data_IF_412841670758
#
_entry.id   IF_412841670758
#
_cell.length_a   1.000
_cell.length_b   1.000
_cell.length_c   1.000
_cell.angle_alpha   90.00
_cell.angle_beta   90.00
_cell.angle_gamma   90.00
#
_symmetry.space_group_name_H-M   'P 1'
#
loop_
_entity.id
_entity.type
_entity.pdbx_description
1 polymer ?
#
# COMPACT_ATOMS: atom_id res chain seq x y z
N UNK A 1 -18.55 -7.32 -10.58
CA UNK A 1 -17.70 -7.45 -11.61
C UNK A 1 -16.47 -9.57 -11.58
N UNK A 2 -16.29 -9.14 -11.06
CA UNK A 2 -15.59 -10.72 -10.61
C UNK A 2 -16.13 -11.60 -10.39
N UNK A 3 -17.21 -11.36 -9.16
CA UNK A 3 -18.26 -12.31 -8.61
C UNK A 3 -19.14 -13.12 -9.29
N UNK A 4 -19.74 -12.18 -10.14
CA UNK A 4 -20.99 -11.78 -11.37
C UNK A 4 -20.70 -13.03 -12.33
N UNK A 5 -19.21 -12.97 -13.05
CA UNK A 5 -18.20 -13.59 -14.26
C UNK A 5 -18.40 -15.07 -12.85
N UNK A 6 -17.52 -15.66 -12.16
CA UNK A 6 -17.96 -16.74 -11.15
C UNK A 6 -19.44 -18.02 -10.99
N UNK A 7 -18.92 -19.30 -11.70
CA UNK A 7 -19.83 -20.29 -11.87
C UNK A 7 -19.67 -20.53 -10.17
N UNK A 8 -21.25 -21.28 -9.92
CA UNK A 8 -21.25 -21.71 -8.52
C UNK A 8 -20.00 -22.63 -7.81
N UNK A 9 -19.29 -22.53 -7.16
CA UNK A 9 -18.36 -23.10 -6.23
C UNK A 9 -17.01 -22.62 -6.80
N UNK A 10 -16.93 -21.73 -7.93
CA UNK A 10 -15.86 -20.94 -8.17
C UNK A 10 -15.44 -19.99 -7.24
N UNK A 11 -13.72 -19.24 -7.57
CA UNK A 11 -13.28 -18.44 -6.66
C UNK A 11 -12.79 -17.61 -7.67
N UNK A 12 -12.16 -16.47 -7.25
CA UNK A 12 -11.14 -15.67 -8.09
C UNK A 12 -10.16 -16.39 -8.74
N UNK A 13 -9.55 -17.49 -8.12
CA UNK A 13 -8.31 -17.82 -8.14
C UNK A 13 -8.43 -18.97 -8.93
N UNK A 14 -9.79 -19.65 -9.37
CA UNK A 14 -9.89 -20.29 -10.80
C UNK A 14 -10.32 -19.28 -11.61
N UNK A 15 -10.43 -17.96 -11.86
CA UNK A 15 -10.72 -17.69 -13.28
C UNK A 15 -9.27 -16.79 -13.48
N UNK A 16 -8.03 -16.82 -13.46
CA UNK A 16 -7.16 -15.69 -14.18
C UNK A 16 -7.52 -15.29 -14.92
N UNK A 17 -7.87 -15.45 -15.87
CA UNK A 17 -8.33 -14.83 -17.23
C UNK A 17 -9.06 -13.48 -17.04
N UNK A 18 -10.29 -13.46 -15.68
CA UNK A 18 -11.17 -12.59 -15.19
C UNK A 18 -9.94 -11.86 -14.35
N UNK A 19 -9.52 -12.18 -13.22
CA UNK A 19 -8.67 -11.41 -12.47
C UNK A 19 -8.02 -10.25 -13.37
N UNK A 20 -7.20 -10.93 -14.00
CA UNK A 20 -5.79 -9.80 -15.31
C UNK A 20 -6.77 -9.26 -15.66
N UNK A 21 -8.11 -9.36 -16.74
CA UNK A 21 -8.75 -8.56 -17.14
C UNK A 21 -9.64 -7.26 -16.30
N UNK A 22 -10.19 -7.64 -14.88
CA UNK A 22 -10.24 -6.54 -14.01
C UNK A 22 -9.02 -5.94 -13.76
N UNK A 23 -8.20 -6.38 -13.29
CA UNK A 23 -6.53 -5.74 -13.02
C UNK A 23 -6.08 -4.83 -14.52
N UNK A 24 -6.39 -5.09 -15.54
CA UNK A 24 -5.84 -4.36 -16.25
C UNK A 24 -6.85 -3.16 -16.43
N UNK A 25 -8.20 -3.47 -16.25
CA UNK A 25 -8.83 -2.23 -16.54
C UNK A 25 -8.71 -1.30 -15.00
N UNK A 26 -8.59 -2.26 -13.83
CA UNK A 26 -8.46 -0.72 -12.89
C UNK A 26 -7.34 0.32 -12.90
N UNK A 27 -6.22 -0.55 -13.48
CA UNK A 27 -4.61 -0.26 -13.58
C UNK A 27 -5.02 1.10 -14.83
N UNK A 28 -5.90 0.96 -16.00
CA UNK A 28 -5.95 1.72 -16.91
C UNK A 28 -6.40 3.32 -16.36
N UNK A 29 -7.25 2.84 -15.48
CA UNK A 29 -8.69 3.72 -14.96
C UNK A 29 -7.44 4.56 -13.68
N UNK A 30 -6.68 3.43 -13.29
CA UNK A 30 -5.93 3.92 -12.17
C UNK A 30 -5.04 5.56 -13.14
N UNK A 31 -4.23 4.83 -13.74
CA UNK A 31 -3.27 5.72 -14.53
C UNK A 31 -3.97 6.85 -15.34
N UNK A 32 -5.10 6.54 -15.87
CA UNK A 32 -6.01 7.88 -16.52
C UNK A 32 -6.31 9.12 -15.27
N UNK A 33 -6.53 8.62 -14.52
CA UNK A 33 -6.39 9.44 -13.13
C UNK A 33 -5.17 10.30 -12.85
N UNK A 34 -4.30 9.68 -12.66
CA UNK A 34 -3.51 10.16 -12.09
C UNK A 34 -2.10 11.04 -13.66
N UNK A 35 -2.51 10.63 -14.85
CA UNK A 35 -1.95 11.32 -15.94
C UNK A 35 -2.92 12.61 -16.18
N UNK A 36 -3.72 12.67 -15.80
CA UNK A 36 -5.30 14.17 -15.89
C UNK A 36 -4.36 14.75 -14.90
N UNK A 37 -3.79 14.33 -13.67
CA UNK A 37 -3.49 15.76 -12.78
C UNK A 37 -3.62 15.22 -11.59
N UNK A 38 -3.96 13.87 -11.18
CA UNK A 38 -4.48 13.77 -9.81
C UNK A 38 -3.77 14.22 -8.34
N UNK A 39 -2.33 14.37 -8.93
CA UNK A 39 -1.13 14.46 -8.06
C UNK A 39 -0.56 16.16 -8.82
N UNK A 40 -0.86 16.41 -9.55
CA UNK A 40 -0.50 17.47 -10.42
C UNK A 40 0.24 17.61 -11.53
N UNK A 41 1.10 18.05 -12.33
CA UNK A 41 2.08 17.94 -13.27
C UNK A 41 2.66 17.01 -13.41
N UNK A 42 2.74 16.08 -14.31
CA UNK A 42 3.67 14.78 -14.59
C UNK A 42 4.46 14.85 -15.66
N UNK A 43 5.70 14.92 -15.90
CA UNK A 43 6.84 14.67 -16.54
C UNK A 43 7.08 13.30 -17.13
N UNK A 44 7.18 12.16 -15.95
CA UNK A 44 7.53 11.02 -17.20
C UNK A 44 6.80 9.53 -16.19
N UNK A 45 6.21 8.74 -16.49
CA UNK A 45 6.38 7.58 -15.45
C UNK A 45 7.04 6.37 -15.72
N UNK A 46 6.98 5.35 -14.99
CA UNK A 46 7.45 4.10 -15.04
C UNK A 46 6.36 3.05 -14.15
N UNK A 47 6.07 2.23 -15.03
CA UNK A 47 5.35 1.40 -14.24
C UNK A 47 5.45 0.04 -14.54
N UNK A 48 5.50 -1.06 -13.65
CA UNK A 48 5.90 -2.93 -14.28
C UNK A 48 4.38 -3.19 -13.69
N UNK A 49 3.78 -4.25 -14.15
CA UNK A 49 2.96 -5.73 -13.42
C UNK A 49 3.91 -6.67 -13.17
N UNK A 50 3.50 -7.05 -12.04
CA UNK A 50 4.29 -8.37 -11.62
C UNK A 50 3.36 -8.89 -11.00
N UNK A 51 3.16 -10.32 -12.07
CA UNK A 51 1.99 -11.78 -11.61
C UNK A 51 2.70 -12.84 -10.20
N UNK A 52 2.48 -12.84 -9.41
CA UNK A 52 2.61 -13.75 -8.29
C UNK A 52 2.05 -14.28 -8.34
N UNK A 53 3.02 -16.29 -8.26
CA UNK A 53 2.58 -17.48 -8.36
C UNK A 53 1.05 -17.70 -7.92
N UNK A 54 0.92 -17.56 -7.01
CA UNK A 54 -0.17 -17.95 -6.02
C UNK A 54 -0.49 -16.07 -5.56
N UNK A 55 -0.88 -14.88 -5.93
CA UNK A 55 -0.85 -13.49 -5.18
C UNK A 55 -2.05 -12.78 -6.69
N UNK A 56 -2.41 -11.62 -6.06
CA UNK A 56 -3.10 -10.70 -7.04
C UNK A 56 -2.06 -10.65 -8.08
N UNK A 57 -2.37 -10.14 -9.09
CA UNK A 57 -1.62 -8.94 -10.17
C UNK A 57 -1.18 -8.09 -8.87
N UNK A 58 0.05 -7.41 -9.04
CA UNK A 58 0.09 -5.94 -8.14
C UNK A 58 1.04 -5.04 -9.43
N UNK A 59 0.89 -4.00 -9.16
CA UNK A 59 1.71 -2.67 -9.79
C UNK A 59 2.36 -2.08 -9.28
N UNK A 60 3.63 -2.08 -9.25
CA UNK A 60 4.67 -0.72 -9.08
C UNK A 60 4.49 0.46 -9.92
N UNK A 61 4.27 1.84 -9.42
CA UNK A 61 4.10 2.41 -10.66
C UNK A 61 4.79 4.18 -9.51
N UNK A 62 5.88 4.61 -10.71
CA UNK A 62 6.86 5.47 -10.46
C UNK A 62 6.36 6.82 -11.00
N UNK A 63 5.97 7.36 -10.49
CA UNK A 63 5.83 8.97 -12.02
C UNK A 63 6.71 10.13 -11.19
N UNK A 64 7.13 10.70 -12.13
CA UNK A 64 8.07 11.94 -11.97
C UNK A 64 7.60 13.08 -12.36
N UNK A 65 7.03 14.01 -11.41
CA UNK A 65 6.38 15.32 -11.30
C UNK A 65 7.07 16.45 -11.92
N UNK A 66 6.52 17.48 -12.83
CA UNK A 66 6.87 18.44 -12.75
C UNK A 66 7.61 19.11 -11.63
N UNK A 67 8.46 19.89 -11.73
CA UNK A 67 9.34 20.89 -10.63
C UNK A 67 8.50 21.53 -9.95
N UNK A 68 7.72 22.27 -10.07
CA UNK A 68 6.30 23.23 -9.50
C UNK A 68 5.63 22.14 -9.04
N UNK A 69 5.07 20.88 -9.21
CA UNK A 69 4.16 19.80 -8.39
C UNK A 69 5.00 18.99 -7.66
N UNK A 70 6.17 19.01 -7.73
CA UNK A 70 7.17 18.67 -6.56
C UNK A 70 7.30 18.50 -5.16
N UNK A 71 6.69 17.08 -4.71
CA UNK A 71 6.17 17.06 -3.09
C UNK A 71 7.43 17.18 -2.28
N UNK A 72 7.58 18.89 -2.04
CA UNK A 72 8.65 19.20 -0.99
C UNK A 72 8.66 19.40 0.94
N UNK A 73 7.64 19.20 0.57
CA UNK A 73 7.33 19.29 2.35
C UNK A 73 6.61 17.99 2.95
N UNK A 74 6.31 18.23 4.51
CA UNK A 74 5.54 17.09 5.05
C UNK A 74 4.02 17.26 5.00
N UNK A 75 3.67 18.85 4.82
CA UNK A 75 2.12 18.47 4.85
C UNK A 75 1.68 18.38 3.52
N UNK A 76 2.64 18.87 2.11
CA UNK A 76 2.25 18.04 1.26
C UNK A 76 2.05 16.82 0.73
N UNK A 77 2.84 15.80 1.53
CA UNK A 77 2.65 14.44 2.21
C UNK A 77 1.64 13.77 2.56
N UNK A 78 1.12 14.54 3.83
CA UNK A 78 -0.17 14.39 4.99
C UNK A 78 -0.89 14.96 3.38
N UNK A 79 -1.35 15.35 2.34
CA UNK A 79 -2.85 15.45 1.51
C UNK A 79 -2.26 13.96 0.60
N UNK A 80 -1.34 13.56 0.42
CA UNK A 80 -1.42 12.41 -0.26
C UNK A 80 -1.52 11.11 0.08
N UNK A 81 -0.56 10.84 1.52
CA UNK A 81 -0.20 9.92 2.32
C UNK A 81 -0.80 10.02 3.35
N UNK A 82 -1.44 9.03 4.13
CA UNK A 82 -1.91 8.82 5.80
C UNK A 82 -1.38 7.65 6.11
N UNK A 83 -0.65 7.51 7.18
CA UNK A 83 -0.47 6.51 8.45
C UNK A 83 -1.05 6.11 9.54
N UNK A 84 -3.06 6.59 9.31
CA UNK A 84 -3.64 6.83 10.20
C UNK A 84 -4.60 6.07 10.16
N UNK A 85 -5.59 5.60 11.12
CA UNK A 85 -6.93 4.82 11.19
C UNK A 85 -7.98 5.91 10.79
N UNK A 86 -8.53 5.65 9.85
CA UNK A 86 -9.66 6.37 9.30
C UNK A 86 -10.76 6.82 10.50
N UNK A 87 -11.72 7.79 10.88
CA UNK A 87 -12.72 7.79 11.44
C UNK A 87 -14.08 6.67 10.57
N UNK A 88 -14.50 5.66 11.42
CA UNK A 88 -15.27 5.25 11.15
C UNK A 88 -16.69 5.40 10.70
N UNK A 89 -16.90 6.69 11.31
CA UNK A 89 -18.39 7.15 10.98
C UNK A 89 -18.35 7.90 9.80
N UNK A 90 -17.22 8.80 9.83
CA UNK A 90 -16.91 10.27 8.72
C UNK A 90 -16.58 9.54 7.29
N UNK A 91 -15.86 7.98 7.45
CA UNK A 91 -15.32 7.45 6.28
C UNK A 91 -15.06 5.96 6.40
N UNK A 92 -16.66 5.65 6.67
CA UNK A 92 -17.02 4.44 6.68
C UNK A 92 -16.46 3.01 5.56
N UNK A 93 -16.40 3.73 4.38
CA UNK A 93 -15.50 2.72 3.15
C UNK A 93 -14.05 2.85 3.69
N UNK A 94 -13.57 4.05 3.45
CA UNK A 94 -12.18 3.94 3.67
C UNK A 94 -11.43 3.13 5.06
N UNK A 95 -12.18 3.35 6.62
CA UNK A 95 -11.68 2.63 7.28
C UNK A 95 -11.90 1.13 7.14
N UNK A 96 -12.98 0.69 6.43
CA UNK A 96 -13.35 -0.85 6.24
C UNK A 96 -11.97 -1.10 5.55
N UNK A 97 -11.67 -0.48 4.51
CA UNK A 97 -10.56 -0.72 3.49
C UNK A 97 -9.40 -0.96 4.41
N UNK A 98 -9.05 0.17 5.35
CA UNK A 98 -7.54 0.00 5.98
C UNK A 98 -7.40 -0.99 7.32
N UNK A 99 -8.59 -1.04 8.04
CA UNK A 99 -8.78 -1.72 9.18
C UNK A 99 -8.69 -3.41 8.41
N UNK A 100 -8.83 -3.64 6.74
CA UNK A 100 -8.92 -4.85 6.35
C UNK A 100 -7.58 -5.15 6.20
N UNK A 101 -7.32 -4.34 5.15
CA UNK A 101 -5.95 -4.91 4.15
C UNK A 101 -4.78 -3.70 4.31
N UNK A 102 -4.46 -2.38 5.39
CA UNK A 102 -3.50 -1.72 5.28
C UNK A 102 -3.06 -1.61 6.88
N UNK A 103 -2.94 -2.81 7.44
CA UNK A 103 -2.47 -2.63 8.41
C UNK A 103 -1.64 -4.12 8.51
N UNK A 104 -0.46 -4.00 9.57
CA UNK A 104 0.78 -4.90 9.09
C UNK A 104 -0.13 -5.37 10.23
N UNK A 105 0.10 -6.68 9.57
CA UNK A 105 -0.35 -8.17 11.02
C UNK A 105 0.98 -8.29 12.25
N UNK A 106 0.55 -9.07 13.48
CA UNK A 106 1.10 -8.67 14.38
C UNK A 106 2.59 -9.73 14.17
N UNK A 107 3.35 -8.89 14.85
CA UNK A 107 4.31 -9.21 14.63
C UNK A 107 5.31 -9.11 15.83
N UNK A 108 6.90 -9.54 16.21
CA UNK A 108 7.80 -9.04 17.36
C UNK A 108 7.37 -9.68 18.08
N UNK A 109 8.38 -10.05 20.01
CA UNK A 109 7.78 -10.68 20.62
C UNK A 109 6.70 -11.58 20.61
N UNK A 110 5.58 -10.85 20.32
CA UNK A 110 4.20 -11.83 20.97
C UNK A 110 3.79 -12.47 19.81
N UNK A 111 4.47 -12.24 18.91
CA UNK A 111 4.45 -13.16 17.31
C UNK A 111 5.77 -13.41 16.68
N UNK A 112 6.55 -14.27 17.15
CA UNK A 112 8.46 -14.07 16.85
C UNK A 112 7.69 -15.33 15.18
N UNK A 113 6.77 -15.94 15.30
CA UNK A 113 6.94 -16.49 14.16
C UNK A 113 6.45 -16.19 12.67
N UNK A 114 5.96 -14.47 12.66
CA UNK A 114 5.40 -13.88 11.47
C UNK A 114 6.37 -13.40 10.83
N UNK A 115 5.76 -13.76 9.35
CA UNK A 115 6.81 -13.99 8.19
C UNK A 115 8.10 -12.67 8.01
N UNK A 116 7.40 -11.62 8.57
CA UNK A 116 7.90 -10.36 8.41
C UNK A 116 9.24 -10.45 9.75
N UNK A 117 9.46 -11.51 10.72
CA UNK A 117 10.26 -11.26 11.22
C UNK A 117 11.52 -12.05 10.67
N UNK A 118 13.06 -11.24 11.04
CA UNK A 118 13.82 -11.71 10.55
C UNK A 118 15.35 -11.00 11.76
N UNK A 119 15.84 -12.26 12.44
CA UNK A 119 16.54 -12.16 13.12
C UNK A 119 16.02 -11.42 14.39
N UNK A 120 15.16 -11.96 15.05
CA UNK A 120 13.94 -11.48 15.98
C UNK A 120 13.83 -9.72 15.80
N UNK A 121 13.54 -9.44 14.73
CA UNK A 121 12.94 -8.10 14.65
C UNK A 121 12.40 -8.53 13.40
N UNK A 122 11.17 -7.10 13.02
CA UNK A 122 10.63 -7.34 12.20
C UNK A 122 10.72 -6.26 11.10
N UNK A 123 11.44 -6.95 10.33
CA UNK A 123 12.23 -6.61 8.46
C UNK A 123 11.38 -5.53 7.99
N UNK A 124 10.04 -5.01 8.48
CA UNK A 124 9.83 -3.44 8.02
C UNK A 124 9.46 -2.29 9.19
N UNK A 125 9.89 -2.79 10.43
CA UNK A 125 10.33 -2.28 11.78
C UNK A 125 9.02 -1.96 12.51
N UNK A 126 7.74 -2.96 12.71
CA UNK A 126 6.97 -3.02 12.87
C UNK A 126 7.02 -2.97 14.65
N UNK A 127 6.14 -2.57 15.45
CA UNK A 127 5.02 -1.39 15.37
C UNK A 127 6.04 -0.19 15.44
N UNK A 128 5.46 0.48 14.39
CA UNK A 128 5.99 2.15 14.01
C UNK A 128 6.23 2.88 15.23
N UNK A 129 6.75 3.66 15.60
CA UNK A 129 6.78 4.79 16.46
C UNK A 129 5.31 5.90 16.45
N UNK A 130 4.67 6.44 17.24
CA UNK A 130 3.95 7.80 17.32
C UNK A 130 5.23 8.67 16.80
N UNK A 131 4.49 10.05 15.88
CA UNK A 131 4.62 10.62 15.87
C UNK A 131 3.61 11.82 15.44
N UNK A 132 3.09 13.07 16.01
CA UNK A 132 2.32 13.89 15.74
C UNK A 132 2.30 14.27 14.10
N UNK A 133 3.76 14.51 13.30
CA UNK A 133 3.55 14.66 12.21
C UNK A 133 4.69 14.37 11.31
N UNK A 134 4.26 14.48 10.03
CA UNK A 134 5.42 13.90 9.15
C UNK A 134 6.84 14.41 9.07
N UNK A 135 7.65 14.03 8.86
CA UNK A 135 9.16 14.52 9.54
C UNK A 135 10.23 14.03 8.13
N UNK A 136 10.41 14.53 7.65
CA UNK A 136 11.78 13.98 6.45
C UNK A 136 12.98 13.39 7.08
N UNK A 137 13.38 12.03 7.07
CA UNK A 137 14.57 11.64 7.71
C UNK A 137 16.14 11.82 6.30
N UNK A 138 16.79 12.18 7.12
CA UNK A 138 18.49 11.66 5.98
C UNK A 138 18.15 11.12 4.84
N UNK A 139 17.37 9.87 4.87
CA UNK A 139 17.79 8.87 3.80
C UNK A 139 16.24 9.35 2.56
N UNK A 140 15.80 10.08 2.57
CA UNK A 140 14.86 11.18 2.13
C UNK A 140 13.28 10.30 1.70
N UNK A 141 13.53 9.41 3.21
CA UNK A 141 11.82 8.91 3.15
C UNK A 141 11.12 9.56 4.19
N UNK A 142 9.86 9.57 4.22
CA UNK A 142 9.13 10.27 4.91
C UNK A 142 8.24 9.57 6.37
N UNK A 143 8.82 9.80 7.54
CA UNK A 143 8.70 9.25 8.72
C UNK A 143 7.03 9.71 8.72
N UNK A 144 5.97 9.34 8.18
CA UNK A 144 4.99 9.63 8.16
C UNK A 144 4.17 10.05 9.34
N UNK A 145 2.84 10.88 9.69
CA UNK A 145 2.32 11.19 11.46
C UNK A 145 1.80 9.73 11.36
N UNK A 146 1.60 9.74 12.78
CA UNK A 146 0.85 8.69 13.53
C UNK A 146 1.07 8.94 14.71
N UNK A 147 -0.63 10.15 15.11
CA UNK A 147 -0.94 10.40 16.10
C UNK A 147 -1.01 9.51 17.37
N UNK A 148 -1.13 9.43 18.72
CA UNK A 148 -0.98 8.21 19.71
C UNK A 148 -2.47 8.54 20.67
N UNK A 149 -3.20 10.11 20.09
CA UNK A 149 -4.87 10.01 20.30
C UNK A 149 -5.77 9.53 18.92
N UNK A 150 -5.25 8.75 18.06
CA UNK A 150 -5.83 8.15 16.98
C UNK A 150 -7.00 6.97 17.83
N UNK A 151 -8.07 6.70 16.78
CA UNK A 151 -8.71 5.51 17.18
C UNK A 151 -8.07 4.36 16.98
N UNK A 152 -8.60 3.33 18.14
CA UNK A 152 -8.39 2.00 17.97
C UNK A 152 -8.94 0.81 17.64
N UNK A 153 -8.87 -0.69 17.39
CA UNK A 153 -10.06 -0.82 17.17
C UNK A 153 -9.25 -2.85 17.38
N UNK A 154 -9.75 -3.98 17.53
CA UNK A 154 -9.80 -5.10 17.89
C UNK A 154 -9.96 -6.08 17.21
N UNK A 155 -8.79 -7.32 16.39
CA UNK A 155 -9.73 -7.96 15.40
C UNK A 155 -8.86 -9.17 15.53
N UNK A 156 -9.05 -10.49 15.62
CA UNK A 156 -8.23 -11.93 16.34
C UNK A 156 -7.76 -11.63 17.45
N UNK A 157 -8.65 -10.78 18.58
CA UNK A 157 -7.79 -10.39 19.73
C UNK A 157 -6.31 -9.88 19.81
N UNK A 158 -6.14 -8.93 19.09
CA UNK A 158 -5.03 -8.07 18.70
C UNK A 158 -5.66 -6.72 18.84
N UNK A 159 -5.12 -5.63 19.43
CA UNK A 159 -5.84 -4.44 19.56
C UNK A 159 -4.59 -3.79 18.52
N UNK A 160 -5.31 -2.78 17.36
CA UNK A 160 -4.98 -1.80 16.50
C UNK A 160 -4.85 -0.42 16.85
N UNK A 161 -3.75 0.16 16.93
CA UNK A 161 -3.13 1.56 16.64
C UNK A 161 -2.76 1.91 15.67
N UNK A 162 -2.65 3.26 15.30
CA UNK A 162 -1.85 4.47 14.09
C UNK A 162 -0.81 3.54 14.17
N UNK A 163 0.08 3.05 15.03
CA UNK A 163 1.47 2.70 14.83
C UNK A 163 1.58 1.20 13.72
N UNK A 164 0.07 0.65 13.59
CA UNK A 164 0.36 -0.89 12.27
C UNK A 164 0.18 -0.47 11.38
N UNK A 165 -0.56 0.82 11.55
CA UNK A 165 -0.75 1.36 9.86
C UNK A 165 -0.46 1.07 8.70
N UNK A 166 -0.17 0.49 7.36
CA UNK A 166 0.54 0.78 6.37
C UNK A 166 0.32 1.85 5.84
N UNK A 167 1.33 2.66 5.20
CA UNK A 167 1.05 3.86 4.53
C UNK A 167 0.45 3.80 3.32
N UNK A 168 -0.80 4.67 3.07
CA UNK A 168 -1.42 4.19 1.94
C UNK A 168 -2.02 5.61 2.03
N UNK A 169 -2.57 5.69 0.27
CA UNK A 169 -3.25 7.12 0.03
C UNK A 169 -4.97 7.03 -0.11
N UNK A 170 -5.54 8.11 0.33
CA UNK A 170 -7.08 8.05 1.92
C UNK A 170 -7.79 8.02 0.00
N UNK A 171 -7.82 8.55 -1.12
CA UNK A 171 -8.69 8.80 -2.08
C UNK A 171 -8.36 7.18 -3.23
N UNK A 172 -7.64 7.03 -3.43
CA UNK A 172 -6.83 5.46 -4.23
C UNK A 172 -7.69 4.65 -3.42
N UNK A 173 -7.17 4.37 -2.25
CA UNK A 173 -7.51 2.83 -1.16
C UNK A 173 -8.93 3.01 -0.95
N UNK A 174 -9.75 4.19 -1.07
CA UNK A 174 -11.17 3.83 -1.01
C UNK A 174 -11.67 3.58 -2.10
N UNK A 175 -11.19 4.02 -3.46
CA UNK A 175 -11.88 4.04 -4.87
C UNK A 175 -11.60 2.20 -5.79
N UNK A 176 -10.12 2.07 -5.30
CA UNK A 176 -9.81 1.07 -5.87
C UNK A 176 -10.03 -0.23 -5.75
N UNK A 177 -9.54 -0.13 -3.91
CA UNK A 177 -9.65 -1.16 -3.09
C UNK A 177 -10.82 -2.28 -2.97
N UNK A 178 -11.00 -3.14 -3.51
CA UNK A 178 -12.62 -3.94 -2.89
C UNK A 178 -12.27 -5.20 -2.16
N UNK A 179 -12.84 -4.75 -0.53
CA UNK A 179 -12.62 -5.57 0.17
C UNK A 179 -13.22 -7.15 -0.23
N UNK A 180 -14.53 -7.28 -0.67
CA UNK A 180 -15.05 -8.19 -0.93
C UNK A 180 -14.30 -9.34 -1.49
N UNK A 181 -13.95 -9.21 -2.53
CA UNK A 181 -12.71 -9.62 -3.58
C UNK A 181 -11.68 -9.99 -2.99
N UNK A 182 -11.19 -9.27 -1.97
CA UNK A 182 -9.70 -9.52 -0.94
C UNK A 182 -10.21 -10.41 0.17
N UNK A 183 -11.20 -10.72 0.79
CA UNK A 183 -11.78 -11.62 1.67
C UNK A 183 -12.05 -13.10 1.06
N UNK A 184 -12.93 -13.08 -0.60
CA UNK A 184 -12.31 -14.59 -1.19
C UNK A 184 -11.09 -15.03 -1.34
N UNK A 185 -10.08 -14.20 -1.88
CA UNK A 185 -9.22 -14.81 -2.25
C UNK A 185 -8.30 -15.26 -0.60
N UNK A 186 -8.09 -14.85 0.56
CA UNK A 186 -7.95 -15.11 1.52
C UNK A 186 -8.85 -16.17 1.86
N UNK A 187 -9.33 -16.47 1.74
CA UNK A 187 -10.82 -17.62 2.14
C UNK A 187 -10.45 -18.73 1.27
N UNK A 188 -9.98 -18.42 -0.20
CA UNK A 188 -9.89 -19.93 -1.46
C UNK A 188 -8.56 -20.56 -0.76
N UNK A 189 -7.55 -19.84 0.21
CA UNK A 189 -6.39 -20.05 0.47
C UNK A 189 -6.00 -20.51 1.98
N UNK A 190 -6.77 -21.23 2.31
CA UNK A 190 -5.98 -21.59 3.53
C UNK A 190 -4.77 -21.62 4.02
N UNK A 191 -3.70 -21.43 2.99
CA UNK A 191 -2.29 -21.75 3.49
C UNK A 191 -1.63 -20.71 3.26
N UNK A 192 -1.81 -19.49 2.67
CA UNK A 192 -1.15 -18.02 2.59
C UNK A 192 -1.78 -17.38 3.49
N UNK A 193 -0.87 -17.20 4.78
CA UNK A 193 -0.90 -15.28 5.35
C UNK A 193 -0.09 -14.74 3.86
N UNK A 194 -1.51 -13.77 3.42
CA UNK A 194 -1.04 -13.10 1.91
C UNK A 194 -1.07 -11.83 3.18
N UNK A 195 0.59 -11.38 3.01
CA UNK A 195 0.91 -9.97 3.26
C UNK A 195 0.17 -8.97 2.69
N UNK A 196 -1.26 -9.14 3.47
CA UNK A 196 -2.51 -8.01 2.76
C UNK A 196 -2.13 -7.04 2.08
N UNK A 197 -0.50 -5.96 2.48
CA UNK A 197 0.08 -4.99 2.33
C UNK A 197 0.42 -4.60 0.66
N UNK A 198 0.01 -5.66 -0.34
CA UNK A 198 0.67 -5.65 -1.38
C UNK A 198 -0.23 -4.34 -2.65
N UNK A 199 -1.63 -4.14 -2.28
CA UNK A 199 -2.49 -3.72 -3.15
C UNK A 199 -2.21 -2.74 -3.13
N UNK A 200 -1.68 -1.41 -2.64
CA UNK A 200 -1.61 -0.20 -2.82
C UNK A 200 -0.74 0.60 -1.59
N UNK A 201 0.69 0.67 -2.18
CA UNK A 201 1.58 1.40 -0.96
C UNK A 201 2.29 2.23 -1.93
N UNK A 202 2.20 3.73 -0.99
CA UNK A 202 2.62 5.18 -1.41
C UNK A 202 3.83 5.17 -0.82
N UNK A 203 5.07 5.09 -1.55
CA UNK A 203 5.98 5.82 -1.48
C UNK A 203 6.90 6.94 -1.77
N UNK A 204 6.40 7.87 -0.99
CA UNK A 204 7.27 9.31 -1.73
C UNK A 204 8.70 9.52 -1.23
N UNK A 205 9.48 9.32 -2.70
CA UNK A 205 10.69 9.85 -2.80
C UNK A 205 10.74 11.27 -3.11
N UNK A 206 11.18 11.95 -1.91
CA UNK A 206 11.31 13.46 -1.62
C UNK A 206 12.91 14.22 -2.09
N UNK A 207 14.18 12.70 -2.63
CA UNK A 207 15.01 13.10 -2.70
C UNK A 207 15.47 12.41 -3.80
N UNK A 208 15.52 12.85 -5.08
CA UNK A 208 16.13 12.14 -6.30
C UNK A 208 17.37 13.02 -6.32
N UNK A 209 17.96 13.32 -5.17
CA UNK A 209 19.48 14.27 -5.38
C UNK A 209 21.07 13.37 -4.89
N UNK A 210 21.45 13.77 -5.78
CA UNK A 210 22.47 13.17 -6.08
C UNK A 210 23.63 11.86 -5.37
N UNK A 211 23.22 10.69 -5.06
CA UNK A 211 23.38 9.45 -4.41
C UNK A 211 23.03 8.11 -5.24
N UNK A 212 22.25 8.36 -6.44
CA UNK A 212 22.10 7.19 -7.64
C UNK A 212 23.18 6.72 -8.28
N UNK A 213 24.65 6.16 -7.39
CA UNK A 213 25.68 5.47 -8.82
C UNK A 213 25.69 4.76 -8.98
N UNK A 214 24.39 4.44 -10.15
CA UNK A 214 24.21 3.07 -10.85
C UNK A 214 24.12 3.27 -12.58
N UNK A 215 25.02 2.96 -12.94
CA UNK A 215 24.78 2.54 -14.36
C UNK A 215 23.63 1.71 -15.31
N UNK A 216 22.69 1.76 -14.39
CA UNK A 216 21.58 0.67 -15.16
C UNK A 216 20.37 1.10 -14.66
N UNK A 217 19.28 1.42 -15.38
CA UNK A 217 17.40 1.67 -15.17
C UNK A 217 17.29 0.91 -14.24
N UNK A 218 17.67 -0.83 -14.12
CA UNK A 218 17.09 -2.02 -13.55
C UNK A 218 17.16 -1.92 -12.07
N UNK A 219 18.98 -0.97 -11.75
CA UNK A 219 19.33 -1.24 -10.68
C UNK A 219 19.07 0.08 -9.37
N UNK A 220 18.47 0.85 -10.74
CA UNK A 220 17.82 2.08 -10.14
C UNK A 220 16.34 2.19 -9.61
N UNK A 221 15.78 1.53 -10.24
CA UNK A 221 14.00 0.70 -9.92
C UNK A 221 14.79 -0.40 -8.96
N UNK A 222 15.47 -1.27 -8.86
CA UNK A 222 15.55 -1.58 -7.67
C UNK A 222 15.60 -1.42 -5.90
N UNK A 223 16.46 -0.36 -6.39
CA UNK A 223 16.91 0.66 -5.27
C UNK A 223 15.57 1.09 -5.06
N UNK A 224 14.86 2.38 -5.54
CA UNK A 224 13.69 2.86 -5.71
C UNK A 224 12.52 1.93 -4.98
N UNK A 225 12.45 0.43 -5.46
CA UNK A 225 11.66 -0.52 -5.24
C UNK A 225 12.02 -1.16 -3.70
N UNK A 226 12.89 -0.72 -2.89
CA UNK A 226 13.60 -1.53 -1.74
C UNK A 226 12.55 -1.98 -0.72
N UNK A 227 12.14 -3.12 -1.10
CA UNK A 227 11.40 -4.23 -0.24
C UNK A 227 12.25 -5.11 0.37
#
# INVERSE_FOLDING_TARGET
EIQSALLSGQTASDRPDIVAQVFEQKKKDLLKEIMNGLFGNWVAKVDTNEFQKRGLPHIHILIFFHSLDKICDANHVDTIVSAKIPDCNLHPVLYDVVTTVMMHGPCGDCFPTARCMVNSRCSKEYPKPFNSETLYGEDGYPRYARPENGPTFTKAGFTYDNKWVVPYNPYLSARYVNISYFNQVLSSNSNLDIDATSMLRFVLLSNLSSTFTSTSTKDLIKQLWRW
#
